data_IF_125545862421
#
_entry.id   IF_125545862421
#
_cell.length_a   1.000
_cell.length_b   1.000
_cell.length_c   1.000
_cell.angle_alpha   90.00
_cell.angle_beta   90.00
_cell.angle_gamma   90.00
#
_symmetry.space_group_name_H-M   'P 1'
#
loop_
_entity.id
_entity.type
_entity.pdbx_description
1 polymer ?
#
# COMPACT_ATOMS: atom_id res chain seq x y z
N UNK A 1 -68.05 -13.67 -11.04
CA UNK A 1 -67.94 -15.35 -10.49
C UNK A 1 -66.77 -15.93 -11.45
N UNK A 2 -65.78 -15.53 -11.00
CA UNK A 2 -64.63 -15.96 -9.30
C UNK A 2 -64.78 -17.22 -9.35
N UNK A 3 -63.67 -17.80 -9.22
CA UNK A 3 -62.92 -17.58 -8.31
C UNK A 3 -61.63 -18.64 -8.21
N UNK A 4 -60.33 -17.66 -7.34
CA UNK A 4 -58.77 -18.90 -7.77
C UNK A 4 -58.82 -20.03 -6.94
N UNK A 5 -57.79 -20.21 -7.16
CA UNK A 5 -57.04 -21.52 -6.37
C UNK A 5 -55.67 -22.01 -6.84
N UNK A 6 -54.72 -22.35 -6.69
CA UNK A 6 -53.58 -22.94 -6.22
C UNK A 6 -53.82 -22.64 -4.94
N UNK A 7 -52.90 -24.43 -3.90
CA UNK A 7 -51.37 -24.25 -3.91
C UNK A 7 -50.99 -25.76 -4.25
N UNK A 8 -49.55 -25.66 -3.68
CA UNK A 8 -48.52 -26.36 -3.50
C UNK A 8 -48.29 -28.10 -3.47
N UNK A 9 -47.57 -28.00 -3.84
CA UNK A 9 -45.95 -29.57 -2.96
C UNK A 9 -45.67 -30.89 -4.03
N UNK A 10 -44.47 -30.38 -4.22
CA UNK A 10 -42.79 -31.35 -3.76
C UNK A 10 -42.53 -32.48 -4.88
N UNK A 11 -41.06 -32.33 -4.51
CA UNK A 11 -40.57 -33.26 -5.34
C UNK A 11 -39.72 -33.32 -6.67
N UNK A 12 -38.70 -32.34 -6.65
CA UNK A 12 -37.25 -33.00 -6.46
C UNK A 12 -36.21 -34.61 -7.29
N UNK A 13 -35.59 -33.39 -8.51
CA UNK A 13 -34.46 -34.46 -9.25
C UNK A 13 -33.55 -33.43 -9.42
N UNK A 14 -32.09 -33.66 -9.11
CA UNK A 14 -30.81 -32.97 -8.72
C UNK A 14 -29.90 -33.61 -10.21
N UNK A 15 -29.65 -32.33 -10.64
CA UNK A 15 -28.50 -32.55 -11.53
C UNK A 15 -27.50 -31.47 -11.17
N UNK A 16 -26.45 -31.53 -10.54
CA UNK A 16 -24.88 -31.59 -10.63
C UNK A 16 -24.34 -30.21 -11.29
N UNK A 17 -23.97 -29.22 -10.96
CA UNK A 17 -23.17 -27.86 -11.45
C UNK A 17 -21.86 -28.29 -11.23
N UNK A 18 -21.11 -28.99 -12.01
CA UNK A 18 -19.34 -28.28 -11.67
C UNK A 18 -19.32 -27.45 -12.38
N UNK A 19 -19.07 -26.14 -11.92
CA UNK A 19 -18.38 -25.01 -11.83
C UNK A 19 -17.03 -24.69 -11.59
N UNK A 20 -16.08 -25.23 -12.03
CA UNK A 20 -14.83 -24.58 -11.14
C UNK A 20 -15.09 -23.42 -11.02
N UNK A 21 -14.67 -22.80 -10.56
CA UNK A 21 -13.74 -20.92 -10.17
C UNK A 21 -12.74 -20.84 -10.65
N UNK A 22 -12.43 -20.26 -11.93
CA UNK A 22 -11.31 -19.60 -12.60
C UNK A 22 -10.54 -19.13 -11.49
N UNK A 23 -10.93 -18.64 -10.13
CA UNK A 23 -9.90 -18.11 -9.15
C UNK A 23 -9.04 -19.18 -8.55
N UNK A 24 -9.33 -20.38 -8.20
CA UNK A 24 -8.56 -21.71 -8.08
C UNK A 24 -7.03 -21.68 -8.74
N UNK A 25 -7.23 -21.80 -9.28
CA UNK A 25 -6.11 -21.80 -10.72
C UNK A 25 -4.78 -20.83 -10.41
N UNK A 26 -5.44 -19.84 -9.74
CA UNK A 26 -4.14 -18.37 -9.63
C UNK A 26 -3.53 -18.39 -8.36
N UNK A 27 -4.18 -19.20 -7.06
CA UNK A 27 -3.72 -19.32 -6.27
C UNK A 27 -2.63 -20.46 -5.88
N UNK A 28 -2.56 -21.60 -7.51
CA UNK A 28 -1.12 -22.23 -7.53
C UNK A 28 -0.22 -21.99 -7.70
N UNK A 29 0.14 -20.86 -8.12
CA UNK A 29 1.14 -20.35 -8.83
C UNK A 29 1.78 -19.53 -8.23
N UNK A 30 1.76 -19.06 -7.23
CA UNK A 30 2.48 -18.01 -6.15
C UNK A 30 3.10 -18.51 -4.99
N UNK A 31 3.32 -19.81 -4.88
CA UNK A 31 4.06 -20.31 -3.83
C UNK A 31 5.55 -20.24 -4.53
N UNK A 32 6.57 -18.91 -4.65
CA UNK A 32 7.99 -18.87 -4.66
C UNK A 32 8.29 -18.55 -3.20
N UNK A 33 9.66 -18.90 -2.94
CA UNK A 33 10.15 -19.16 -1.56
C UNK A 33 10.26 -16.97 -1.44
N UNK A 34 10.06 -17.12 -0.27
CA UNK A 34 10.37 -15.63 -0.20
C UNK A 34 11.87 -15.42 -0.02
N UNK A 35 12.51 -14.06 -1.07
CA UNK A 35 13.79 -14.15 -0.72
C UNK A 35 14.13 -13.11 0.45
N UNK A 36 14.66 -13.14 1.37
CA UNK A 36 15.21 -12.86 2.37
C UNK A 36 15.68 -11.03 2.58
N UNK A 37 15.54 -10.66 1.76
CA UNK A 37 16.42 -9.13 1.28
C UNK A 37 14.98 -8.29 0.94
N UNK A 38 13.74 -8.38 1.95
CA UNK A 38 12.36 -7.21 1.27
C UNK A 38 13.24 -6.07 2.56
N UNK A 39 13.61 -4.97 1.92
CA UNK A 39 13.58 -3.63 2.40
C UNK A 39 12.28 -3.34 2.94
N UNK A 40 12.57 -3.30 4.12
CA UNK A 40 10.92 -2.40 4.99
C UNK A 40 10.98 -1.31 4.58
N UNK A 41 9.60 -0.87 3.44
CA UNK A 41 9.30 0.14 3.59
C UNK A 41 7.80 0.20 2.64
N UNK A 42 7.31 -1.09 1.86
CA UNK A 42 5.98 -1.07 1.53
C UNK A 42 5.64 -2.62 1.47
N UNK A 43 6.19 -3.41 2.34
CA UNK A 43 5.00 -4.54 3.16
C UNK A 43 4.52 -4.05 4.08
N UNK A 44 2.84 -3.44 3.91
CA UNK A 44 1.87 -3.49 5.01
C UNK A 44 2.63 -4.04 6.23
N UNK A 45 3.01 -2.90 6.86
CA UNK A 45 3.86 -3.42 7.73
C UNK A 45 2.65 -4.19 9.01
N UNK A 46 1.29 -4.26 9.05
CA UNK A 46 0.41 -5.20 9.84
C UNK A 46 0.60 -6.39 9.26
N UNK A 47 0.73 -6.76 8.08
CA UNK A 47 0.85 -8.08 7.31
C UNK A 47 2.31 -8.25 7.54
N UNK A 48 3.36 -7.70 7.32
CA UNK A 48 4.33 -8.32 7.84
C UNK A 48 4.79 -9.06 8.81
N UNK A 49 4.33 -8.20 9.76
CA UNK A 49 4.13 -8.19 10.94
C UNK A 49 3.44 -9.61 11.73
N UNK A 50 2.34 -9.87 10.90
CA UNK A 50 1.08 -11.05 10.83
C UNK A 50 2.29 -12.18 10.54
N UNK A 51 3.01 -11.93 9.55
CA UNK A 51 3.50 -13.02 8.60
C UNK A 51 4.99 -13.57 9.31
N UNK A 52 5.42 -12.33 9.95
CA UNK A 52 6.83 -12.62 10.82
C UNK A 52 6.30 -12.77 12.12
N UNK A 53 5.52 -12.82 13.16
CA UNK A 53 5.02 -13.35 14.06
C UNK A 53 4.65 -14.80 13.64
N UNK A 54 4.39 -15.20 12.81
CA UNK A 54 4.17 -16.94 12.29
C UNK A 54 5.27 -17.65 12.47
N UNK A 55 6.64 -17.10 12.27
CA UNK A 55 7.53 -18.02 12.35
C UNK A 55 8.72 -17.86 13.02
N UNK A 56 8.39 -17.36 14.17
CA UNK A 56 8.85 -17.87 15.84
C UNK A 56 8.09 -18.97 16.21
N UNK A 57 7.62 -20.33 15.78
CA UNK A 57 7.23 -21.59 16.55
C UNK A 57 7.94 -22.75 15.75
N UNK A 58 9.57 -23.47 16.17
CA UNK A 58 9.94 -24.70 16.03
C UNK A 58 11.26 -24.52 16.75
N UNK A 59 11.40 -24.60 17.81
CA UNK A 59 12.74 -25.00 18.74
C UNK A 59 12.03 -26.61 19.68
N UNK A 60 12.80 -27.99 19.52
CA UNK A 60 12.33 -28.51 19.91
C UNK A 60 12.53 -28.43 21.85
N UNK A 61 12.01 -29.17 22.91
CA UNK A 61 12.14 -29.02 23.77
C UNK A 61 13.04 -30.43 24.32
N UNK A 62 14.43 -30.30 23.94
CA UNK A 62 15.15 -31.58 24.73
C UNK A 62 16.48 -30.63 25.82
N UNK A 63 15.86 -30.90 27.21
CA UNK A 63 16.50 -30.32 28.39
C UNK A 63 17.68 -30.81 28.73
N UNK A 64 19.32 -29.86 29.30
CA UNK A 64 19.64 -30.44 30.17
C UNK A 64 20.06 -29.42 30.87
N UNK A 65 19.80 -28.97 32.65
CA UNK A 65 20.47 -28.08 33.48
C UNK A 65 21.67 -27.39 33.31
N UNK A 66 21.67 -25.83 33.50
CA UNK A 66 22.35 -25.48 34.96
C UNK A 66 22.57 -23.85 35.03
N UNK A 67 21.53 -23.49 36.20
CA UNK A 67 22.23 -21.96 36.45
C UNK A 67 24.06 -21.73 36.60
N UNK A 68 24.45 -20.51 36.66
CA UNK A 68 24.90 -19.31 37.28
C UNK A 68 25.41 -18.43 36.30
N UNK A 69 25.30 -16.89 36.19
CA UNK A 69 26.42 -16.23 36.87
C UNK A 69 27.96 -16.41 36.41
N UNK A 70 28.47 -15.55 35.14
CA UNK A 70 29.55 -14.85 35.28
C UNK A 70 29.68 -13.69 34.09
N UNK A 71 29.57 -12.45 34.84
CA UNK A 71 30.21 -11.28 33.86
C UNK A 71 31.98 -11.72 33.21
N UNK A 72 32.29 -10.77 32.06
CA UNK A 72 33.28 -10.20 31.22
C UNK A 72 34.03 -11.61 30.52
N UNK A 73 33.70 -11.24 29.41
CA UNK A 73 35.25 -11.07 28.66
C UNK A 73 34.70 -10.03 27.07
N UNK A 74 35.58 -8.74 26.83
CA UNK A 74 35.47 -8.21 25.82
C UNK A 74 36.25 -8.63 24.61
N UNK A 75 35.80 -9.11 23.91
CA UNK A 75 36.37 -9.52 22.52
C UNK A 75 35.60 -8.69 21.21
N UNK A 76 36.35 -7.72 20.30
CA UNK A 76 35.81 -7.14 19.23
C UNK A 76 35.77 -7.85 18.44
N UNK A 77 33.90 -8.35 17.94
CA UNK A 77 33.31 -8.41 17.11
C UNK A 77 33.04 -7.26 16.25
N UNK A 78 33.95 -6.78 15.40
CA UNK A 78 33.80 -6.10 14.41
C UNK A 78 32.66 -6.57 13.66
N UNK A 79 31.30 -6.26 14.20
CA UNK A 79 30.27 -6.27 13.30
C UNK A 79 30.61 -5.26 12.10
N UNK A 80 31.10 -5.86 11.18
CA UNK A 80 30.54 -5.17 9.83
C UNK A 80 28.97 -4.48 9.42
N UNK A 81 29.09 -3.44 10.22
CA UNK A 81 27.72 -3.01 9.96
C UNK A 81 27.66 -2.69 8.51
N UNK A 82 27.40 -3.69 6.92
CA UNK A 82 26.99 -3.09 6.19
C UNK A 82 26.23 -2.07 6.12
N UNK A 83 26.98 -1.14 6.20
CA UNK A 83 25.95 0.47 5.23
C UNK A 83 24.75 -0.58 4.80
N UNK A 84 23.10 -0.18 4.76
CA UNK A 84 22.21 -0.84 4.48
C UNK A 84 22.06 0.46 3.20
N UNK A 85 22.23 -0.04 2.56
CA UNK A 85 22.41 1.67 1.14
C UNK A 85 20.28 1.85 1.39
N UNK A 86 20.01 3.34 2.10
CA UNK A 86 19.13 3.52 1.99
C UNK A 86 18.96 3.97 1.11
N UNK A 87 17.62 3.26 1.21
CA UNK A 87 16.61 2.99 -0.16
C UNK A 87 16.14 4.91 -0.46
N UNK A 88 16.92 4.77 -2.15
CA UNK A 88 16.18 6.43 -2.51
C UNK A 88 15.36 5.98 -3.57
N UNK A 89 14.31 6.78 -3.26
CA UNK A 89 12.78 6.53 -4.08
C UNK A 89 12.63 6.79 -5.53
N UNK A 90 13.53 8.11 -5.71
CA UNK A 90 14.31 8.92 -6.64
C UNK A 90 15.05 8.41 -7.55
N UNK A 91 16.19 7.40 -7.27
CA UNK A 91 16.88 6.54 -8.11
C UNK A 91 15.93 5.27 -8.49
N UNK A 92 15.68 4.70 -7.74
CA UNK A 92 14.51 3.56 -7.76
C UNK A 92 13.65 3.86 -9.15
N UNK A 93 12.77 5.21 -9.14
CA UNK A 93 11.80 5.48 -9.87
C UNK A 93 12.86 5.76 -11.11
N UNK A 94 14.08 6.35 -11.32
CA UNK A 94 15.04 6.86 -12.33
C UNK A 94 15.27 5.08 -13.12
N UNK A 95 15.21 4.16 -12.11
CA UNK A 95 15.63 3.18 -13.16
C UNK A 95 14.45 2.09 -13.17
N UNK A 96 13.48 2.41 -12.94
CA UNK A 96 12.69 1.91 -13.84
C UNK A 96 11.87 1.70 -14.94
N UNK A 97 11.98 0.00 -15.33
CA UNK A 97 11.54 -0.19 -16.74
C UNK A 97 10.38 0.04 -17.38
N UNK A 98 10.20 0.31 -18.36
CA UNK A 98 9.10 0.50 -18.91
C UNK A 98 7.91 -0.51 -18.79
N UNK A 99 6.68 0.32 -17.89
CA UNK A 99 5.48 -0.42 -17.51
C UNK A 99 5.23 -1.45 -18.56
N UNK A 100 4.88 -1.27 -19.49
CA UNK A 100 4.56 -2.55 -20.69
C UNK A 100 5.51 -3.54 -20.56
N UNK A 101 6.80 -3.52 -19.83
CA UNK A 101 7.81 -4.58 -19.77
C UNK A 101 7.41 -5.68 -18.64
N UNK A 102 6.81 -5.23 -17.51
CA UNK A 102 6.20 -5.37 -16.16
C UNK A 102 5.15 -5.99 -15.86
N UNK A 103 4.32 -5.24 -17.07
CA UNK A 103 2.75 -5.70 -16.71
C UNK A 103 2.59 -6.19 -17.97
N UNK A 104 1.23 -7.27 -17.89
CA UNK A 104 0.61 -8.07 -18.98
C UNK A 104 0.62 -7.07 -20.54
N UNK A 105 0.51 -7.35 -21.57
CA UNK A 105 -0.14 -6.30 -22.66
C UNK A 105 -1.40 -6.01 -22.57
N UNK A 106 -2.18 -6.88 -22.07
CA UNK A 106 -4.08 -6.87 -21.57
C UNK A 106 -4.23 -6.74 -20.34
N UNK A 107 -3.99 -5.68 -19.94
CA UNK A 107 -5.16 -5.67 -18.17
C UNK A 107 -6.51 -5.14 -18.27
N UNK A 108 -7.00 -5.54 -17.48
CA UNK A 108 -8.75 -5.09 -17.38
C UNK A 108 -8.47 -3.96 -16.93
N UNK A 109 -9.19 -3.21 -17.13
CA UNK A 109 -9.56 -1.93 -16.90
C UNK A 109 -10.61 -2.54 -15.18
N UNK A 110 -9.70 -1.77 -14.33
CA UNK A 110 -10.59 -2.37 -13.11
C UNK A 110 -11.53 -1.38 -12.31
N UNK A 111 -11.92 -0.39 -13.00
CA UNK A 111 -13.41 0.39 -12.28
C UNK A 111 -14.30 0.58 -13.83
N UNK A 112 -15.62 0.59 -13.08
CA UNK A 112 -16.53 0.82 -14.15
C UNK A 112 -16.42 2.44 -14.74
N UNK A 113 -17.27 2.53 -15.78
CA UNK A 113 -17.07 3.82 -16.60
C UNK A 113 -17.34 4.69 -15.67
N UNK A 114 -16.96 6.02 -15.48
CA UNK A 114 -17.73 7.15 -14.85
C UNK A 114 -18.82 7.67 -15.23
N UNK A 115 -19.91 7.76 -14.31
CA UNK A 115 -21.46 8.62 -14.35
C UNK A 115 -21.13 9.78 -14.19
N UNK A 116 -21.83 10.89 -15.03
CA UNK A 116 -22.20 11.84 -15.12
C UNK A 116 -22.69 12.79 -14.03
N UNK A 117 -22.92 11.70 -12.67
CA UNK A 117 -23.04 12.36 -11.18
C UNK A 117 -22.06 12.47 -10.41
N UNK A 118 -20.39 12.29 -11.22
CA UNK A 118 -19.49 11.51 -10.62
C UNK A 118 -18.61 13.29 -10.82
N UNK A 119 -17.69 13.38 -9.84
CA UNK A 119 -16.86 14.83 -9.92
C UNK A 119 -15.80 14.66 -11.58
N UNK A 120 -15.43 15.07 -12.16
CA UNK A 120 -14.91 14.34 -13.68
C UNK A 120 -13.04 14.67 -13.24
N UNK A 121 -12.47 14.90 -12.07
CA UNK A 121 -11.11 14.83 -11.48
C UNK A 121 -11.04 13.48 -10.40
N UNK A 122 -10.72 12.65 -10.73
CA UNK A 122 -10.30 11.34 -9.96
C UNK A 122 -9.21 11.61 -8.68
N UNK A 123 -9.75 11.48 -7.60
CA UNK A 123 -8.65 11.71 -6.67
C UNK A 123 -8.26 10.62 -5.97
N UNK A 124 -6.77 9.35 -6.26
CA UNK A 124 -6.59 8.66 -6.20
C UNK A 124 -5.68 9.23 -4.44
N UNK A 125 -6.01 8.24 -3.21
CA UNK A 125 -5.19 8.55 -2.01
C UNK A 125 -5.13 7.02 -1.46
N UNK A 126 -3.80 7.03 -0.88
CA UNK A 126 -3.59 5.51 -0.45
C UNK A 126 -3.80 6.13 1.06
N UNK A 127 -3.57 4.63 2.09
CA UNK A 127 -3.86 4.44 3.21
C UNK A 127 -3.05 4.68 4.19
N UNK A 128 -2.20 3.76 4.54
CA UNK A 128 -1.32 3.55 5.48
C UNK A 128 -0.18 4.52 5.53
N UNK A 129 0.14 5.12 7.08
CA UNK A 129 1.00 6.65 6.64
C UNK A 129 0.63 7.80 5.95
N UNK A 130 -0.28 7.60 5.00
CA UNK A 130 -1.20 8.76 4.27
C UNK A 130 -2.38 9.43 5.34
N UNK A 131 -3.49 8.50 5.70
CA UNK A 131 -4.40 8.92 5.94
C UNK A 131 -4.20 8.54 7.46
N UNK A 132 -4.18 7.41 7.89
CA UNK A 132 -4.26 7.08 9.23
C UNK A 132 -2.96 5.66 8.96
N UNK A 133 -2.17 5.66 10.46
CA UNK A 133 -1.27 4.88 10.87
C UNK A 133 -1.90 3.42 11.50
N UNK A 134 -1.22 2.40 11.88
CA UNK A 134 -1.75 1.05 12.55
C UNK A 134 -0.62 0.06 12.55
N UNK A 135 -1.21 -0.06 13.78
CA UNK A 135 -0.51 -1.55 14.53
C UNK A 135 -0.71 -2.39 14.94
N UNK A 136 -0.18 -3.60 15.06
CA UNK A 136 -0.88 -4.75 15.77
C UNK A 136 -0.20 -4.83 17.29
N UNK A 137 0.66 -3.99 17.33
CA UNK A 137 1.11 -3.67 18.86
C UNK A 137 -0.09 -3.25 19.40
N UNK A 138 -0.55 -3.11 20.95
CA UNK A 138 -1.57 -1.77 21.48
C UNK A 138 -0.57 -0.82 21.94
N UNK A 139 -1.39 0.10 21.64
CA UNK A 139 -0.68 1.52 21.88
C UNK A 139 -1.61 2.31 22.50
N UNK A 140 -1.24 3.50 23.06
CA UNK A 140 -1.99 4.31 23.54
C UNK A 140 -2.38 5.28 22.10
N UNK A 141 -3.40 5.87 22.54
CA UNK A 141 -4.15 7.17 21.85
C UNK A 141 -4.24 6.87 20.32
N UNK A 142 -5.50 5.67 20.36
CA UNK A 142 -5.73 5.27 19.16
C UNK A 142 -7.52 5.56 18.93
N UNK A 143 -7.52 5.88 17.90
CA UNK A 143 -8.69 6.37 17.74
C UNK A 143 -10.31 5.41 17.50
N UNK A 144 -9.78 4.31 16.88
CA UNK A 144 -10.16 2.93 16.82
C UNK A 144 -9.48 1.58 16.56
N UNK A 145 -10.31 0.61 16.92
CA UNK A 145 -9.76 -0.94 16.75
C UNK A 145 -10.60 -1.77 15.76
N UNK A 146 -10.34 -2.81 15.29
CA UNK A 146 -10.62 -3.77 14.91
C UNK A 146 -9.68 -5.03 14.88
N UNK A 147 -10.62 -6.17 14.51
CA UNK A 147 -10.20 -7.79 14.25
C UNK A 147 -9.91 -8.07 13.01
N UNK A 148 -8.68 -8.51 12.98
CA UNK A 148 -8.14 -9.12 11.33
C UNK A 148 -7.71 -10.58 11.85
N UNK A 149 -8.92 -11.46 10.77
CA UNK A 149 -8.66 -12.66 10.97
C UNK A 149 -7.41 -13.55 9.83
N UNK A 150 -6.15 -13.56 10.16
CA UNK A 150 -5.03 -14.19 9.36
C UNK A 150 -4.65 -15.81 10.21
N UNK A 151 -4.09 -16.36 9.18
CA UNK A 151 -3.72 -17.91 9.86
C UNK A 151 -4.63 -18.24 10.76
N UNK A 152 -5.79 -18.06 10.69
CA UNK A 152 -6.18 -18.96 11.63
C UNK A 152 -6.31 -18.07 12.73
N UNK A 153 -6.11 -17.13 12.93
CA UNK A 153 -5.58 -16.35 14.35
C UNK A 153 -6.51 -14.93 14.44
N UNK A 154 -6.92 -14.45 15.18
CA UNK A 154 -7.73 -12.96 15.41
C UNK A 154 -6.54 -12.47 15.59
N UNK A 155 -6.28 -10.94 14.99
CA UNK A 155 -5.05 -10.17 15.63
C UNK A 155 -6.25 -9.06 15.43
N UNK A 156 -5.45 -8.07 16.81
CA UNK A 156 -6.74 -6.49 16.81
C UNK A 156 -5.63 -5.37 16.05
N UNK A 157 -6.32 -4.90 15.45
CA UNK A 157 -5.21 -4.09 14.86
C UNK A 157 -5.38 -2.51 15.59
N UNK A 158 -5.09 -1.99 15.35
CA UNK A 158 -5.06 -0.40 16.33
C UNK A 158 -4.66 0.73 15.52
N UNK A 159 -5.53 1.61 15.49
CA UNK A 159 -5.30 2.41 14.38
C UNK A 159 -5.54 4.25 14.81
N UNK A 160 -4.55 5.03 14.39
CA UNK A 160 -4.64 6.03 14.55
C UNK A 160 -5.38 7.11 13.29
N UNK A 161 -5.60 8.20 13.40
CA UNK A 161 -6.24 8.90 12.46
C UNK A 161 -5.52 9.99 12.08
N UNK A 162 -4.72 10.47 11.28
CA UNK A 162 -4.25 11.62 10.84
C UNK A 162 -4.78 12.23 11.02
N UNK A 163 -3.89 13.59 11.84
CA UNK A 163 -5.02 15.11 12.07
C UNK A 163 -5.11 16.07 11.19
N UNK A 164 -6.31 16.28 10.79
CA UNK A 164 -7.55 16.39 10.15
C UNK A 164 -8.01 15.82 8.85
N UNK A 165 -8.41 14.26 9.21
CA UNK A 165 -8.78 13.49 8.14
C UNK A 165 -9.79 13.79 8.31
N UNK A 166 -10.74 14.11 8.84
CA UNK A 166 -12.39 14.35 8.53
C UNK A 166 -12.12 15.69 7.61
N UNK A 167 -11.59 16.68 8.13
CA UNK A 167 -11.95 17.86 7.79
C UNK A 167 -11.55 17.73 6.29
N UNK A 168 -10.31 17.29 5.92
CA UNK A 168 -9.96 17.16 4.63
C UNK A 168 -10.81 15.84 4.08
N UNK A 169 -11.45 14.91 4.46
CA UNK A 169 -12.25 14.14 3.51
C UNK A 169 -14.00 14.87 3.45
N UNK A 170 -14.48 15.17 3.95
CA UNK A 170 -15.40 16.37 3.78
C UNK A 170 -15.10 17.38 2.87
N UNK A 171 -13.91 17.87 2.71
CA UNK A 171 -13.89 19.02 1.95
C UNK A 171 -13.64 18.27 0.25
N UNK A 172 -12.70 16.99 0.18
CA UNK A 172 -12.48 16.27 -1.22
C UNK A 172 -13.46 15.42 -1.55
N UNK A 173 -14.18 14.99 -0.79
CA UNK A 173 -15.72 14.17 -0.86
C UNK A 173 -16.50 14.95 -1.44
N UNK A 174 -16.31 16.44 -1.94
CA UNK A 174 -17.30 17.08 -2.65
C UNK A 174 -16.73 17.70 -3.71
N UNK A 175 -15.52 17.96 -3.92
CA UNK A 175 -14.78 18.15 -5.31
C UNK A 175 -13.97 17.11 -6.40
N UNK A 176 -13.90 15.68 -5.65
CA UNK A 176 -13.28 14.57 -6.31
C UNK A 176 -13.88 13.32 -6.46
N UNK A 177 -14.05 12.42 -7.44
CA UNK A 177 -14.02 10.91 -7.23
C UNK A 177 -12.81 10.43 -6.78
N UNK A 178 -12.93 10.23 -5.24
CA UNK A 178 -12.07 9.97 -4.45
C UNK A 178 -12.27 7.99 -4.59
N UNK A 179 -11.01 7.54 -4.94
CA UNK A 179 -10.28 6.42 -5.38
C UNK A 179 -9.42 5.67 -3.89
N UNK A 180 -9.19 5.26 -3.20
CA UNK A 180 -8.56 4.40 -2.37
C UNK A 180 -7.94 3.32 -3.47
N UNK A 181 -6.55 3.40 -3.19
CA UNK A 181 -5.91 2.59 -3.79
C UNK A 181 -4.32 2.63 -2.75
N UNK A 182 -4.12 1.35 -2.17
CA UNK A 182 -3.53 0.63 -0.96
C UNK A 182 -2.08 -0.30 -1.47
N UNK A 183 -1.55 -0.31 -1.68
CA UNK A 183 -0.33 -1.57 -1.33
C UNK A 183 -1.00 -2.24 -0.27
N UNK A 184 -2.05 -2.09 0.64
CA UNK A 184 -1.79 -2.89 1.72
C UNK A 184 -3.02 -4.18 1.16
N UNK A 185 -2.97 -5.23 1.63
CA UNK A 185 -4.62 -6.67 1.29
C UNK A 185 -5.89 -6.10 1.80
N UNK A 186 -6.78 -6.40 1.24
CA UNK A 186 -7.95 -6.07 1.02
C UNK A 186 -8.26 -6.76 2.37
N UNK A 187 -8.18 -8.30 3.33
CA UNK A 187 -8.40 -8.62 4.33
C UNK A 187 -8.40 -7.45 5.58
N UNK A 188 -7.18 -6.43 5.28
CA UNK A 188 -7.09 -5.37 6.42
C UNK A 188 -7.78 -4.39 5.77
N UNK A 189 -7.59 -3.65 4.57
CA UNK A 189 -7.89 -2.61 4.48
C UNK A 189 -9.59 -2.38 4.02
N UNK A 190 -10.05 -3.16 3.76
CA UNK A 190 -11.46 -3.07 3.48
C UNK A 190 -11.87 -3.04 5.02
N UNK A 191 -11.28 -3.68 6.06
CA UNK A 191 -12.12 -3.52 7.36
C UNK A 191 -11.52 -2.42 7.92
N UNK A 192 -10.34 -1.66 7.55
CA UNK A 192 -10.43 -0.35 8.00
C UNK A 192 -11.13 0.54 7.31
N UNK A 193 -11.80 0.58 6.04
CA UNK A 193 -12.78 1.87 5.30
C UNK A 193 -13.94 1.44 5.45
N UNK A 194 -14.38 0.41 6.38
CA UNK A 194 -15.73 0.59 6.63
C UNK A 194 -15.84 0.88 8.16
N UNK A 195 -14.37 0.76 8.77
CA UNK A 195 -14.98 1.82 9.71
C UNK A 195 -14.75 3.48 9.66
N UNK A 196 -13.94 3.85 9.01
CA UNK A 196 -13.59 4.90 8.09
C UNK A 196 -15.28 5.48 7.52
N UNK A 197 -15.64 4.69 6.41
CA UNK A 197 -17.23 4.98 5.80
C UNK A 197 -18.33 4.21 5.58
N UNK A 198 -18.42 4.26 7.11
CA UNK A 198 -19.68 3.24 7.22
C UNK A 198 -20.91 3.12 6.35
N UNK A 199 -20.93 4.63 5.82
CA UNK A 199 -21.96 5.24 5.18
C UNK A 199 -21.37 4.65 3.66
N UNK A 200 -20.50 4.19 3.36
CA UNK A 200 -19.92 3.97 1.53
C UNK A 200 -20.05 5.64 0.85
N UNK A 201 -20.14 6.67 1.45
CA UNK A 201 -20.66 7.76 1.17
C UNK A 201 -19.02 8.74 0.03
N UNK A 202 -18.24 8.65 1.15
CA UNK A 202 -16.94 9.20 1.08
C UNK A 202 -15.61 7.84 -0.11
N UNK A 203 -15.59 7.21 -0.32
CA UNK A 203 -15.03 6.45 -0.73
C UNK A 203 -15.78 5.54 -2.38
N UNK A 204 -15.66 6.09 -3.31
CA UNK A 204 -16.30 5.42 -4.79
C UNK A 204 -15.76 4.24 -4.84
N UNK A 205 -14.44 4.12 -4.86
CA UNK A 205 -13.64 2.70 -5.37
C UNK A 205 -12.70 2.28 -4.08
N UNK A 206 -12.19 1.53 -4.29
CA UNK A 206 -11.19 0.24 -3.38
C UNK A 206 -10.33 -0.43 -4.08
N UNK A 207 -9.30 0.17 -4.03
CA UNK A 207 -8.18 -0.67 -5.22
C UNK A 207 -7.17 -1.22 -3.97
N UNK A 208 -6.49 -2.39 -3.90
CA UNK A 208 -5.72 -3.33 -2.88
C UNK A 208 -4.22 -3.61 -3.74
N UNK A 209 -3.72 -4.53 -2.81
CA UNK A 209 -2.52 -5.19 -3.29
C UNK A 209 -2.33 -5.85 -4.70
N UNK A 210 -3.17 -6.31 -4.47
CA UNK A 210 -4.23 -7.38 -5.53
C UNK A 210 -3.40 -6.80 -7.19
N UNK A 211 -3.87 -5.54 -6.94
CA UNK A 211 -4.14 -4.75 -8.17
C UNK A 211 -2.50 -3.98 -8.65
N UNK A 212 -1.80 -3.83 -7.41
CA UNK A 212 -0.64 -3.44 -7.84
C UNK A 212 0.59 -4.07 -8.71
N UNK A 213 1.44 -3.55 -9.35
CA UNK A 213 2.81 -4.16 -10.15
C UNK A 213 3.51 -4.33 -8.91
N UNK A 214 4.37 -5.27 -8.63
CA UNK A 214 4.87 -5.70 -7.87
C UNK A 214 6.16 -6.33 -8.58
N UNK A 215 6.93 -5.09 -8.22
CA UNK A 215 8.47 -5.30 -9.06
C UNK A 215 9.57 -4.57 -7.97
N UNK A 216 10.78 -5.34 -7.81
CA UNK A 216 12.12 -5.00 -6.83
C UNK A 216 11.58 -4.81 -5.56
N UNK A 217 10.81 -5.91 -4.92
CA UNK A 217 10.13 -5.29 -3.92
C UNK A 217 9.16 -4.36 -3.39
N UNK A 218 8.93 -3.87 -4.11
CA UNK A 218 8.50 -2.25 -4.41
C UNK A 218 6.65 -2.86 -4.82
N UNK A 219 5.40 -2.03 -4.27
CA UNK A 219 4.43 -2.41 -4.72
C UNK A 219 3.91 -1.09 -5.32
N UNK A 220 4.35 -0.90 -6.78
CA UNK A 220 3.58 0.34 -7.75
C UNK A 220 2.34 0.25 -8.17
N UNK A 221 1.68 1.60 -7.90
CA UNK A 221 0.07 2.07 -8.48
C UNK A 221 -0.12 2.06 -9.68
N UNK A 222 -0.02 1.62 -10.18
CA UNK A 222 -0.67 1.99 -12.10
C UNK A 222 -1.91 2.01 -12.21
N UNK A 223 -1.34 3.74 -12.28
CA UNK A 223 -3.16 4.64 -12.63
C UNK A 223 -3.65 3.97 -13.86
N UNK A 224 -2.98 3.71 -15.03
CA UNK A 224 -3.82 3.33 -16.43
C UNK A 224 -4.75 2.27 -16.51
N UNK A 225 -4.65 1.35 -15.16
CA UNK A 225 -5.68 0.32 -14.93
C UNK A 225 -7.04 0.39 -14.23
N UNK A 226 -7.12 1.75 -13.98
CA UNK A 226 -8.52 2.77 -13.46
C UNK A 226 -9.10 2.70 -14.27
N UNK A 227 -8.87 3.12 -15.38
CA UNK A 227 -9.87 3.38 -16.57
C UNK A 227 -10.50 4.99 -16.47
N UNK A 228 -9.47 5.68 -16.17
CA UNK A 228 -9.72 6.93 -15.84
C UNK A 228 -8.67 7.78 -16.98
N UNK A 229 -8.80 8.90 -17.32
CA UNK A 229 -8.00 9.84 -18.34
C UNK A 229 -7.13 10.30 -17.20
N UNK A 230 -5.97 10.13 -17.47
CA UNK A 230 -4.79 10.77 -17.11
C UNK A 230 -4.69 12.31 -16.49
N UNK A 231 -4.94 12.85 -17.31
CA UNK A 231 -5.48 14.58 -17.31
C UNK A 231 -6.22 14.77 -16.08
N UNK A 232 -6.80 14.27 -16.05
CA UNK A 232 -7.81 14.00 -14.73
C UNK A 232 -7.69 13.22 -13.53
N UNK A 233 -6.48 12.72 -13.22
CA UNK A 233 -6.09 11.68 -12.24
C UNK A 233 -5.30 12.52 -11.03
N UNK A 234 -5.30 12.42 -9.82
CA UNK A 234 -4.01 12.65 -9.23
C UNK A 234 -4.13 11.60 -8.35
N UNK A 235 -2.67 11.55 -7.91
CA UNK A 235 -2.66 10.55 -6.87
C UNK A 235 -1.52 11.02 -5.41
N UNK A 236 -2.16 10.87 -4.49
CA UNK A 236 -1.51 11.67 -2.84
C UNK A 236 -1.28 10.28 -2.47
N UNK A 237 0.24 10.63 -1.96
CA UNK A 237 0.71 9.31 -1.32
C UNK A 237 1.83 9.26 -1.06
N UNK A 238 2.90 8.91 0.21
CA UNK A 238 3.69 8.93 0.92
C UNK A 238 4.92 8.23 0.45
N UNK A 239 4.50 7.49 -0.29
CA UNK A 239 5.76 6.78 -0.83
C UNK A 239 6.25 7.42 -2.69
N UNK A 240 6.99 8.30 -2.92
CA UNK A 240 7.34 8.26 -3.97
C UNK A 240 7.10 7.52 -5.12
N UNK A 241 8.20 6.48 -5.21
CA UNK A 241 8.39 5.06 -5.64
C UNK A 241 6.45 4.50 -6.23
N UNK A 242 5.80 4.56 -5.44
CA UNK A 242 4.23 4.04 -5.46
C UNK A 242 3.64 4.05 -6.46
N UNK A 243 3.54 5.82 -7.20
CA UNK A 243 3.39 6.11 -8.20
C UNK A 243 4.35 6.36 -9.36
N UNK A 244 5.76 5.80 -9.83
CA UNK A 244 6.83 6.10 -10.36
C UNK A 244 6.46 5.74 -11.75
N UNK A 245 5.52 5.17 -12.24
CA UNK A 245 5.10 4.90 -13.53
C UNK A 245 4.37 6.03 -14.32
N UNK A 246 3.69 7.10 -13.31
CA UNK A 246 2.93 8.28 -13.60
C UNK A 246 3.67 9.33 -12.99
N UNK A 247 4.56 9.58 -12.61
CA UNK A 247 4.77 10.39 -11.80
C UNK A 247 4.66 11.84 -12.19
N UNK A 248 3.81 12.15 -13.07
CA UNK A 248 2.96 13.95 -13.29
C UNK A 248 1.86 13.76 -12.27
N UNK A 249 1.19 12.99 -12.48
CA UNK A 249 0.17 12.36 -11.43
C UNK A 249 0.50 12.59 -10.25
N UNK A 250 1.54 12.40 -9.59
CA UNK A 250 1.53 12.32 -8.21
C UNK A 250 2.13 13.87 -7.32
N UNK A 251 1.36 13.54 -6.22
CA UNK A 251 1.04 14.64 -5.22
C UNK A 251 2.15 13.90 -3.78
N UNK A 252 3.28 14.50 -3.41
CA UNK A 252 4.05 13.59 -2.42
C UNK A 252 3.34 14.33 -1.07
N UNK A 253 2.63 13.33 -0.15
CA UNK A 253 2.95 13.41 1.22
C UNK A 253 3.57 13.02 2.30
N UNK A 254 4.14 14.01 3.19
CA UNK A 254 4.99 13.00 4.38
C UNK A 254 4.47 12.01 5.14
N UNK A 255 5.27 10.56 6.02
CA UNK A 255 5.02 9.62 6.22
C UNK A 255 3.91 10.31 7.49
N UNK A 256 3.36 10.34 7.77
CA UNK A 256 2.85 10.13 9.46
C UNK A 256 2.40 8.91 10.11
N UNK A 257 2.84 8.81 11.44
CA UNK A 257 2.67 7.65 12.35
C UNK A 257 1.66 7.93 13.72
N UNK A 258 2.27 9.26 14.33
CA UNK A 258 1.91 10.09 15.45
C UNK A 258 1.84 10.99 15.93
N UNK A 259 2.09 11.75 15.11
CA UNK A 259 2.88 13.31 15.83
C UNK A 259 1.01 13.87 15.71
N UNK A 260 0.79 14.57 16.69
CA UNK A 260 -0.63 15.11 16.69
C UNK A 260 -0.52 16.79 16.17
N UNK A 261 0.60 17.22 15.77
CA UNK A 261 0.62 18.45 15.22
C UNK A 261 0.37 18.55 14.13
N UNK A 262 0.48 17.15 12.96
CA UNK A 262 0.68 16.84 11.79
C UNK A 262 -0.33 18.32 11.06
N UNK A 263 -0.45 18.95 10.32
CA UNK A 263 -1.20 19.40 9.43
C UNK A 263 -0.99 19.37 7.70
N UNK A 264 -0.71 18.37 7.12
CA UNK A 264 -0.17 18.32 5.70
C UNK A 264 -1.36 17.86 5.17
N UNK A 265 -2.46 17.17 5.64
CA UNK A 265 -3.57 17.25 5.12
C UNK A 265 -4.51 18.02 4.91
N UNK A 266 -4.14 19.12 5.39
CA UNK A 266 -4.72 20.42 5.55
C UNK A 266 -3.51 21.66 4.67
N UNK A 267 -2.36 21.10 4.34
CA UNK A 267 -1.59 22.07 3.45
C UNK A 267 -1.92 21.60 2.27
N UNK A 268 -2.08 20.24 1.77
CA UNK A 268 -2.60 19.66 0.59
C UNK A 268 -4.27 20.53 0.40
N UNK A 269 -4.80 20.96 1.03
CA UNK A 269 -6.07 21.14 0.29
C UNK A 269 -6.17 22.61 -0.72
N UNK A 270 -5.27 23.66 -0.10
CA UNK A 270 -5.49 24.96 -1.30
C UNK A 270 -4.52 24.50 -2.50
N UNK A 271 -3.64 23.39 -3.05
CA UNK A 271 -3.40 23.06 -3.83
C UNK A 271 -4.47 21.81 -4.63
N UNK A 272 -5.17 20.98 -4.12
CA UNK A 272 -6.37 20.81 -5.04
C UNK A 272 -7.10 21.03 -5.07
N UNK A 273 -7.81 22.16 -4.34
CA UNK A 273 -8.80 22.90 -4.48
C UNK A 273 -8.48 24.29 -6.01
N UNK A 274 -7.43 24.39 -5.86
CA UNK A 274 -6.47 24.85 -7.15
C UNK A 274 -6.41 24.31 -8.55
N UNK A 275 -6.40 22.58 -8.41
CA UNK A 275 -6.69 21.62 -9.62
C UNK A 275 -7.74 21.56 -10.06
N UNK A 276 -9.30 22.05 -9.22
CA UNK A 276 -10.73 22.20 -9.96
C UNK A 276 -10.58 23.14 -11.26
N UNK A 277 -11.27 22.66 -12.59
CA UNK A 277 -11.35 23.04 -13.45
C UNK A 277 -10.24 23.42 -14.47
N UNK A 278 -9.31 22.74 -13.94
CA UNK A 278 -8.20 22.52 -14.88
C UNK A 278 -8.53 21.52 -15.94
N UNK A 279 -7.92 21.50 -17.17
CA UNK A 279 -8.45 20.74 -18.23
C UNK A 279 -7.45 19.47 -18.05
N UNK A 280 -5.83 19.48 -18.16
CA UNK A 280 -4.92 19.11 -17.50
C UNK A 280 -4.42 19.42 -15.96
N UNK A 281 -4.12 18.18 -15.24
CA UNK A 281 -3.72 18.81 -13.60
C UNK A 281 -2.48 18.44 -14.01
N UNK A 282 -1.90 17.88 -14.65
CA UNK A 282 0.09 16.99 -14.35
C UNK A 282 0.75 18.45 -14.82
N UNK A 283 0.80 19.63 -15.41
CA UNK A 283 1.54 20.67 -15.90
C UNK A 283 1.33 21.44 -14.53
N UNK A 284 0.27 21.23 -13.17
CA UNK A 284 0.25 21.88 -12.45
C UNK A 284 0.66 21.12 -11.56
N UNK A 285 0.87 19.82 -11.11
CA UNK A 285 1.76 19.00 -10.16
C UNK A 285 2.94 18.97 -10.69
N UNK A 286 3.55 18.76 -11.74
CA UNK A 286 4.78 19.38 -12.00
C UNK A 286 5.40 20.64 -11.51
N UNK A 287 4.73 21.62 -11.70
CA UNK A 287 5.03 23.03 -11.80
C UNK A 287 5.33 22.89 -10.03
N UNK A 288 4.91 21.81 -9.33
CA UNK A 288 4.44 22.66 -7.64
C UNK A 288 5.46 21.39 -7.22
N UNK A 289 5.65 20.10 -7.26
CA UNK A 289 6.43 19.28 -6.78
C UNK A 289 7.80 19.38 -7.65
N UNK A 290 7.72 19.27 -8.92
CA UNK A 290 9.49 18.96 -9.27
C UNK A 290 10.14 17.61 -9.31
N UNK A 291 9.17 16.79 -9.66
CA UNK A 291 9.59 15.40 -9.34
C UNK A 291 11.03 14.51 -10.35
N UNK A 292 10.12 15.02 -11.41
CA UNK A 292 11.07 15.08 -12.50
C UNK A 292 12.01 15.11 -12.62
N UNK A 293 12.95 16.24 -11.98
CA UNK A 293 14.22 17.06 -11.60
C UNK A 293 14.61 16.53 -10.42
N UNK A 294 13.66 16.18 -9.27
CA UNK A 294 14.64 15.54 -8.47
C UNK A 294 14.84 14.06 -8.96
N UNK A 295 14.04 13.63 -9.77
CA UNK A 295 14.54 12.11 -9.82
C UNK A 295 15.92 11.96 -11.31
N UNK A 296 16.01 13.27 -12.12
CA UNK A 296 16.79 13.04 -12.69
C UNK A 296 17.83 13.34 -11.94
N UNK A 297 18.17 14.08 -11.06
CA UNK A 297 19.53 14.28 -10.26
C UNK A 297 19.99 13.25 -9.24
N UNK A 298 18.90 12.61 -8.92
CA UNK A 298 19.06 11.05 -7.75
C UNK A 298 20.60 10.19 -8.74
N UNK A 299 21.84 10.07 -8.19
CA UNK A 299 22.94 9.52 -8.84
C UNK A 299 22.98 8.21 -7.72
N UNK A 300 23.80 7.16 -8.77
CA UNK A 300 24.27 6.07 -8.01
C UNK A 300 25.44 6.52 -6.84
N UNK A 301 25.49 5.67 -5.67
CA UNK A 301 26.28 6.10 -4.99
C UNK A 301 27.91 5.34 -5.44
N UNK A 302 28.65 6.19 -6.00
CA UNK A 302 29.78 5.63 -6.08
C UNK A 302 30.31 4.38 -5.65
N UNK A 303 30.67 3.03 -6.25
CA UNK A 303 31.21 1.90 -5.81
C UNK A 303 32.24 2.63 -4.96
N UNK A 304 32.41 2.75 -4.28
CA UNK A 304 33.97 2.47 -3.87
C UNK A 304 35.17 1.92 -4.73
N UNK A 305 36.05 2.37 -5.18
CA UNK A 305 37.03 1.75 -6.11
C UNK A 305 37.68 0.87 -5.09
N UNK A 306 37.42 -0.83 -5.27
CA UNK A 306 38.02 -2.12 -4.64
C UNK A 306 39.59 -1.23 -4.97
N UNK A 307 40.70 -1.74 -3.92
CA UNK A 307 41.99 -1.55 -4.34
C UNK A 307 42.65 -0.31 -4.14
N UNK A 308 43.02 0.17 -2.60
CA UNK A 308 44.13 0.67 -2.24
C UNK A 308 44.46 -0.39 -1.84
N UNK A 309 45.70 -0.95 -2.61
CA UNK A 309 46.33 -2.30 -1.90
C UNK A 309 47.40 -2.37 -0.96
N UNK A 310 47.43 -3.23 0.09
CA UNK A 310 47.99 -2.94 1.91
C UNK A 310 49.49 -2.39 1.81
N UNK A 311 49.72 -1.36 2.30
CA UNK A 311 50.62 -0.74 2.98
C UNK A 311 51.65 -1.67 3.01
N UNK A 312 51.26 -2.94 3.34
CA UNK A 312 52.70 -3.56 4.39
C UNK A 312 53.24 -4.79 3.49
N UNK A 313 53.44 -4.72 2.33
CA UNK A 313 53.76 -5.61 1.37
C UNK A 313 55.29 -5.10 1.10
N UNK A 314 56.25 -4.91 2.17
CA UNK A 314 57.68 -4.68 1.58
C UNK A 314 58.00 -5.32 3.19
#
# INVERSE_FOLDING_TARGET
MEDDGSPSSSSSSSRDLDAQNPYDRLLALNTSPVDSNCNLDSVSAIYLAMTTSSKLECVDERGQDSLITSVCNMEDEEEDEEELDEFDPYLFIKNLPNLSSVVPTFRPVLLPKQTRSCPPISLVLDLDETLVHSTLEPCDEVDFTFPVHFNEEEHTVYVRCRPHLQEFMERVSRLFEIIIFTASQSIYAEQLLNVLDPKRKLFRHRVYRDSCVFFDGNYLKDLSVLGRDLSRVIIVDNSPQAFGFQVENGVPIESWFNDPSDKELLHLLPFLESLIGAEDVRPMIAKKFNLKEKIEAAVDVPEYPAEAGDPFER
#
